data_IF_245517449949
#
_entry.id   IF_245517449949
#
_cell.length_a   1.000
_cell.length_b   1.000
_cell.length_c   1.000
_cell.angle_alpha   90.00
_cell.angle_beta   90.00
_cell.angle_gamma   90.00
#
_symmetry.space_group_name_H-M   'P 1'
#
loop_
_entity.id
_entity.type
_entity.pdbx_description
1 polymer ?
#
# COMPACT_ATOMS: atom_id res chain seq x y z
N UNK A 1 7.08 88.21 21.25
CA UNK A 1 7.65 87.26 22.18
C UNK A 1 9.24 87.06 21.57
N UNK A 2 9.83 86.28 22.90
CA UNK A 2 11.63 86.91 22.86
C UNK A 2 12.37 86.22 22.50
N UNK A 3 13.18 86.85 21.75
CA UNK A 3 14.77 86.13 21.20
C UNK A 3 15.30 84.79 21.99
N UNK A 4 14.68 84.47 22.82
CA UNK A 4 14.83 83.29 23.56
C UNK A 4 14.34 81.80 22.76
N UNK A 5 13.07 81.89 22.02
CA UNK A 5 12.75 80.64 21.21
C UNK A 5 13.51 80.52 20.16
N UNK A 6 13.74 81.02 19.36
CA UNK A 6 14.65 80.80 18.49
C UNK A 6 15.67 79.66 18.32
N UNK A 7 16.53 80.52 19.07
CA UNK A 7 17.96 79.46 20.02
C UNK A 7 17.33 78.23 19.91
N UNK A 8 16.33 78.11 20.85
CA UNK A 8 16.17 76.84 21.38
C UNK A 8 15.53 75.68 20.35
N UNK A 9 14.59 76.34 19.31
CA UNK A 9 14.42 75.98 18.33
C UNK A 9 15.56 74.83 17.48
N UNK A 10 16.82 76.31 17.16
CA UNK A 10 18.16 75.73 16.14
C UNK A 10 18.69 74.79 17.20
N UNK A 11 18.49 74.69 18.30
CA UNK A 11 19.44 73.72 19.39
C UNK A 11 18.82 72.27 19.21
N UNK A 12 17.59 72.41 18.90
CA UNK A 12 16.22 71.17 18.99
C UNK A 12 16.77 70.24 17.77
N UNK A 13 16.75 71.09 16.93
CA UNK A 13 16.76 71.19 15.34
C UNK A 13 18.44 70.36 14.87
N UNK A 14 19.48 71.09 15.28
CA UNK A 14 20.93 70.57 15.26
C UNK A 14 21.21 69.10 16.25
N UNK A 15 20.27 69.57 17.24
CA UNK A 15 20.35 68.20 18.25
C UNK A 15 19.28 66.78 17.41
N UNK A 16 18.40 66.95 16.67
CA UNK A 16 18.09 66.07 16.02
C UNK A 16 18.23 65.89 15.05
N UNK A 17 19.17 66.60 14.37
CA UNK A 17 19.68 66.48 13.25
C UNK A 17 21.08 65.38 13.57
N UNK A 18 22.01 66.04 14.68
CA UNK A 18 22.72 65.00 14.90
C UNK A 18 22.44 63.60 15.53
N UNK A 19 21.34 63.52 16.56
CA UNK A 19 21.05 61.73 16.56
C UNK A 19 20.51 61.32 14.83
N UNK A 20 19.87 61.74 14.22
CA UNK A 20 19.66 61.13 12.90
C UNK A 20 20.72 60.39 12.24
N UNK A 21 21.90 61.75 12.16
CA UNK A 21 23.32 61.37 11.36
C UNK A 21 24.06 60.37 12.28
N UNK A 22 24.03 60.39 13.68
CA UNK A 22 24.58 59.34 14.11
C UNK A 22 24.25 57.81 14.54
N UNK A 23 22.75 57.59 14.44
CA UNK A 23 21.67 56.80 13.89
C UNK A 23 21.65 56.03 12.38
N UNK A 24 22.32 56.60 11.22
CA UNK A 24 22.73 56.13 9.84
C UNK A 24 24.52 55.70 10.17
N UNK A 25 25.01 55.51 10.98
CA UNK A 25 26.37 55.19 11.02
C UNK A 25 25.95 53.30 9.99
N UNK A 26 26.69 52.71 9.24
CA UNK A 26 26.41 51.50 8.31
C UNK A 26 26.21 50.35 9.15
N UNK A 27 24.95 50.04 9.19
CA UNK A 27 24.64 48.54 9.92
C UNK A 27 25.60 47.49 9.41
N UNK A 28 26.19 47.39 10.78
CA UNK A 28 27.57 46.00 10.20
C UNK A 28 26.27 44.70 9.62
N UNK A 29 26.68 44.22 8.63
CA UNK A 29 25.89 42.60 8.07
C UNK A 29 25.65 42.15 9.21
N UNK A 30 24.47 41.86 9.87
CA UNK A 30 24.58 40.87 10.80
C UNK A 30 25.35 39.00 10.40
N UNK A 31 25.97 38.83 10.91
CA UNK A 31 26.94 37.80 10.34
C UNK A 31 26.12 36.52 10.65
N UNK A 32 25.69 35.73 9.67
CA UNK A 32 24.92 34.22 10.35
C UNK A 32 25.78 33.43 11.18
N UNK A 33 25.48 32.93 12.06
CA UNK A 33 25.79 32.21 12.61
C UNK A 33 25.56 30.75 12.62
N UNK A 34 26.79 29.94 11.75
CA UNK A 34 26.97 29.18 11.30
C UNK A 34 27.64 27.95 12.03
N UNK A 35 27.84 26.23 12.19
CA UNK A 35 28.09 25.61 12.64
C UNK A 35 28.96 25.38 11.32
N UNK A 36 30.39 24.50 11.52
CA UNK A 36 31.30 23.75 10.88
C UNK A 36 31.03 22.23 11.10
N UNK A 37 31.13 21.38 9.99
CA UNK A 37 31.28 19.88 10.35
C UNK A 37 32.08 19.65 9.40
N UNK A 38 33.08 19.05 9.36
CA UNK A 38 34.12 17.98 7.91
C UNK A 38 33.23 16.85 7.69
N UNK A 39 33.83 16.87 6.60
CA UNK A 39 33.50 16.14 5.36
C UNK A 39 34.01 15.00 5.88
N UNK A 40 33.21 13.70 6.29
CA UNK A 40 34.39 12.01 6.65
C UNK A 40 33.60 11.04 5.44
N UNK A 41 34.67 10.48 5.59
CA UNK A 41 34.22 9.25 4.58
C UNK A 41 33.82 8.09 5.97
N UNK A 42 32.42 7.50 5.48
CA UNK A 42 32.11 6.85 6.70
C UNK A 42 30.97 5.65 5.97
N UNK A 43 31.05 4.73 6.40
CA UNK A 43 29.63 3.80 5.67
C UNK A 43 28.51 4.33 5.75
N UNK A 44 28.08 4.33 4.61
CA UNK A 44 26.26 5.09 4.72
C UNK A 44 25.37 3.82 3.77
N UNK A 45 24.34 3.41 4.88
CA UNK A 45 22.98 2.68 4.44
C UNK A 45 22.39 3.46 3.97
N UNK A 46 21.40 3.47 2.98
CA UNK A 46 19.83 4.23 2.70
C UNK A 46 18.65 3.14 3.24
N UNK A 47 17.94 3.43 4.43
CA UNK A 47 16.92 2.40 4.49
C UNK A 47 15.78 3.17 3.73
N UNK A 48 15.12 2.67 3.76
CA UNK A 48 13.20 2.42 3.19
C UNK A 48 12.24 1.84 4.65
N UNK A 49 11.82 3.05 5.16
CA UNK A 49 10.50 2.78 6.17
C UNK A 49 9.43 2.88 5.58
N UNK A 50 8.83 1.51 5.66
CA UNK A 50 7.15 1.81 5.29
C UNK A 50 6.95 0.78 6.42
N UNK A 51 5.36 1.12 6.62
CA UNK A 51 4.59 0.29 7.17
C UNK A 51 3.34 -0.56 6.81
N UNK A 52 3.19 -1.79 7.76
CA UNK A 52 2.85 -2.69 7.46
C UNK A 52 1.73 -3.37 7.95
N UNK A 53 0.95 -4.89 7.65
CA UNK A 53 0.25 -5.58 8.48
C UNK A 53 1.09 -7.22 8.29
N UNK A 54 1.24 -7.81 9.64
CA UNK A 54 1.51 -9.34 9.60
C UNK A 54 0.46 -10.35 9.36
N UNK A 55 0.66 -11.19 7.94
CA UNK A 55 0.31 -12.11 7.71
C UNK A 55 0.86 -13.30 7.50
N UNK A 56 0.12 -14.23 7.51
CA UNK A 56 0.48 -15.87 7.38
C UNK A 56 1.22 -16.08 5.76
N UNK A 57 2.01 -16.86 5.55
CA UNK A 57 2.55 -17.04 4.21
C UNK A 57 1.46 -17.80 3.41
N UNK A 58 0.65 -18.64 3.98
CA UNK A 58 -0.38 -19.66 3.44
C UNK A 58 -1.57 -19.00 4.34
N UNK A 59 -2.76 -18.74 4.42
CA UNK A 59 -4.23 -19.02 4.59
C UNK A 59 -4.89 -19.14 4.03
N UNK A 60 -5.80 -19.88 4.48
CA UNK A 60 -7.18 -20.78 3.68
C UNK A 60 -9.17 -20.43 4.10
N UNK A 61 -9.79 -19.61 3.55
CA UNK A 61 -10.69 -19.20 4.17
C UNK A 61 -11.74 -20.60 3.57
N UNK A 62 -12.29 -20.80 5.20
CA UNK A 62 -13.15 -22.42 4.75
C UNK A 62 -14.53 -22.08 4.44
N UNK A 63 -15.07 -21.87 3.59
CA UNK A 63 -16.51 -21.76 2.81
C UNK A 63 -17.53 -22.49 3.26
N UNK A 64 -18.94 -22.55 3.15
CA UNK A 64 -19.78 -23.54 3.19
C UNK A 64 -19.84 -23.51 1.82
N UNK A 65 -20.11 -25.09 1.37
CA UNK A 65 -20.78 -25.13 -0.02
C UNK A 65 -22.27 -25.98 -0.54
N UNK A 66 -22.59 -25.85 0.45
CA UNK A 66 -23.97 -25.98 0.76
C UNK A 66 -24.43 -25.52 2.33
N UNK A 67 -26.07 -24.91 1.77
CA UNK A 67 -26.90 -24.84 3.06
C UNK A 67 -27.28 -25.51 3.97
N UNK A 68 -27.50 -25.25 5.34
CA UNK A 68 -28.02 -26.16 6.01
C UNK A 68 -27.56 -25.46 7.87
N UNK A 69 -27.91 -26.21 8.86
CA UNK A 69 -27.57 -25.52 10.16
C UNK A 69 -25.95 -26.68 10.64
N UNK A 70 -24.93 -25.51 11.35
CA UNK A 70 -23.58 -26.46 11.74
C UNK A 70 -24.59 -27.31 13.09
N UNK A 71 -24.43 -28.33 13.09
CA UNK A 71 -24.81 -29.46 13.82
C UNK A 71 -23.64 -29.54 14.71
N UNK A 72 -22.81 -29.96 14.49
CA UNK A 72 -21.53 -29.86 15.55
C UNK A 72 -20.06 -29.05 14.84
N UNK A 73 -19.66 -28.86 15.60
CA UNK A 73 -17.87 -27.85 15.41
C UNK A 73 -17.28 -28.40 16.21
N UNK A 74 -15.74 -28.74 15.44
CA UNK A 74 -14.94 -29.77 16.66
C UNK A 74 -14.22 -28.90 16.85
N UNK A 75 -13.91 -27.10 16.47
CA UNK A 75 -12.65 -26.66 16.64
C UNK A 75 -13.10 -25.37 17.48
N UNK A 76 -12.49 -24.48 18.45
CA UNK A 76 -12.06 -23.26 18.33
C UNK A 76 -10.99 -22.74 18.20
N UNK A 77 -11.35 -21.14 17.99
CA UNK A 77 -10.34 -20.23 17.49
C UNK A 77 -8.99 -20.48 18.25
N UNK A 78 -8.18 -20.43 17.64
CA UNK A 78 -6.66 -21.19 18.49
C UNK A 78 -6.27 -22.38 18.40
N UNK A 79 -6.89 -22.94 17.96
CA UNK A 79 -6.88 -24.62 18.04
C UNK A 79 -5.65 -24.79 16.70
N UNK A 80 -5.14 -26.16 16.57
CA UNK A 80 -4.20 -26.25 15.83
C UNK A 80 -4.86 -27.74 14.95
N UNK A 81 -5.27 -27.51 14.05
CA UNK A 81 -5.85 -28.70 12.88
C UNK A 81 -5.06 -29.36 12.19
N UNK A 82 -5.27 -30.88 11.69
CA UNK A 82 -4.20 -31.39 10.78
C UNK A 82 -4.92 -31.41 9.01
N UNK A 83 -4.71 -32.44 8.61
CA UNK A 83 -4.99 -32.23 6.74
C UNK A 83 -6.00 -33.10 7.37
N UNK A 84 -7.07 -33.13 6.68
CA UNK A 84 -8.23 -34.19 6.82
C UNK A 84 -9.15 -33.92 8.18
N UNK A 85 -8.55 -33.15 9.03
CA UNK A 85 -9.77 -33.44 10.45
C UNK A 85 -11.01 -32.81 10.29
N UNK A 86 -11.99 -33.68 10.92
CA UNK A 86 -13.70 -32.97 10.73
C UNK A 86 -13.19 -31.74 11.59
N UNK A 87 -13.87 -30.55 10.57
CA UNK A 87 -13.81 -29.44 11.06
C UNK A 87 -15.34 -28.86 11.62
N UNK A 88 -16.48 -28.95 10.89
CA UNK A 88 -17.36 -28.60 10.81
C UNK A 88 -18.43 -29.70 10.09
N UNK A 89 -19.59 -30.22 10.71
CA UNK A 89 -20.50 -30.89 10.11
C UNK A 89 -21.72 -29.92 9.98
N UNK A 90 -22.01 -29.80 9.13
CA UNK A 90 -23.61 -29.37 8.34
C UNK A 90 -24.71 -30.43 8.80
N UNK A 91 -25.66 -30.01 8.99
CA UNK A 91 -27.20 -31.56 9.07
C UNK A 91 -27.20 -32.17 8.13
N UNK A 92 -26.66 -33.02 8.19
CA UNK A 92 -26.55 -34.03 6.84
C UNK A 92 -28.43 -34.86 6.33
N UNK A 93 -29.46 -34.61 7.69
CA UNK A 93 -30.49 -35.37 7.33
C UNK A 93 -31.64 -35.29 6.12
N UNK A 94 -31.53 -34.00 5.90
CA UNK A 94 -31.65 -33.73 4.58
C UNK A 94 -31.20 -34.62 3.17
N UNK A 95 -30.28 -34.47 3.46
CA UNK A 95 -29.10 -34.53 2.54
C UNK A 95 -28.84 -36.34 1.84
N UNK A 96 -28.68 -36.81 3.43
CA UNK A 96 -29.08 -38.28 3.92
C UNK A 96 -30.38 -39.02 2.82
N UNK A 97 -31.50 -38.31 3.58
CA UNK A 97 -32.68 -38.65 2.82
C UNK A 97 -33.01 -38.52 1.55
N UNK A 98 -32.13 -37.43 0.63
CA UNK A 98 -32.04 -37.61 -0.57
C UNK A 98 -31.52 -38.63 -1.70
N UNK A 99 -30.20 -38.93 -0.96
CA UNK A 99 -29.33 -39.95 -1.18
C UNK A 99 -30.23 -41.47 -1.23
N UNK A 100 -30.87 -41.93 0.09
CA UNK A 100 -31.54 -42.77 -0.13
C UNK A 100 -32.58 -42.94 -1.37
N UNK A 101 -33.53 -41.64 -1.55
CA UNK A 101 -34.30 -41.42 -2.65
C UNK A 101 -33.69 -41.65 -3.85
N UNK A 102 -32.80 -41.38 -3.89
CA UNK A 102 -31.79 -41.72 -5.64
C UNK A 102 -31.38 -42.66 -5.51
N UNK A 103 -31.01 -43.34 -4.44
CA UNK A 103 -30.53 -45.00 -4.46
C UNK A 103 -31.97 -46.18 -4.82
N UNK A 104 -32.56 -45.59 -4.01
CA UNK A 104 -34.09 -46.08 -4.59
C UNK A 104 -34.63 -46.20 -6.17
N UNK A 105 -34.51 -44.65 -6.82
CA UNK A 105 -34.39 -44.78 -7.89
C UNK A 105 -33.56 -45.51 -8.89
N UNK A 106 -32.32 -45.23 -8.75
CA UNK A 106 -31.29 -46.24 -9.30
C UNK A 106 -31.44 -47.89 -9.29
N UNK A 107 -32.10 -48.27 -7.94
CA UNK A 107 -32.43 -49.53 -8.28
C UNK A 107 -33.98 -50.15 -8.64
N UNK A 108 -34.97 -48.81 -9.24
CA UNK A 108 -35.71 -49.18 -9.72
C UNK A 108 -34.99 -49.21 -11.28
N UNK A 109 -34.64 -48.38 -11.95
CA UNK A 109 -33.98 -47.82 -13.34
C UNK A 109 -33.29 -49.49 -13.70
N UNK A 110 -32.27 -50.01 -12.80
CA UNK A 110 -31.70 -51.03 -12.97
C UNK A 110 -32.21 -52.32 -13.15
N UNK A 111 -33.51 -52.92 -12.06
CA UNK A 111 -34.35 -53.57 -11.99
C UNK A 111 -35.36 -53.74 -13.70
N UNK A 112 -35.05 -52.36 -14.33
CA UNK A 112 -36.01 -52.18 -15.40
C UNK A 112 -35.01 -52.84 -16.31
N UNK A 113 -33.96 -52.10 -16.11
CA UNK A 113 -32.74 -52.58 -17.14
C UNK A 113 -32.72 -54.34 -17.37
N UNK A 114 -32.57 -54.99 -16.25
CA UNK A 114 -32.52 -56.21 -16.10
C UNK A 114 -33.82 -56.77 -16.81
N UNK A 115 -34.95 -56.40 -16.50
CA UNK A 115 -36.43 -56.82 -17.57
C UNK A 115 -36.14 -56.90 -18.94
N UNK A 116 -35.26 -55.58 -19.33
CA UNK A 116 -35.33 -55.58 -20.83
C UNK A 116 -33.86 -56.15 -21.72
N UNK A 117 -33.16 -56.47 -20.43
CA UNK A 117 -32.23 -57.69 -21.37
C UNK A 117 -32.46 -59.12 -21.22
N UNK A 118 -33.24 -59.09 -19.98
CA UNK A 118 -34.00 -60.67 -20.16
C UNK A 118 -34.86 -60.79 -21.40
N UNK A 119 -35.68 -59.65 -21.92
CA UNK A 119 -36.46 -59.73 -22.75
C UNK A 119 -35.54 -60.16 -24.19
N UNK A 120 -34.30 -59.34 -24.43
CA UNK A 120 -33.65 -58.95 -25.66
C UNK A 120 -33.49 -60.13 -25.57
N UNK A 121 -32.57 -61.25 -24.18
CA UNK A 121 -31.78 -62.46 -24.73
C UNK A 121 -32.95 -63.32 -25.26
N UNK A 122 -34.56 -63.69 -24.67
CA UNK A 122 -35.56 -64.35 -25.34
C UNK A 122 -35.43 -64.30 -26.67
N UNK A 123 -35.20 -62.83 -27.24
CA UNK A 123 -35.42 -62.19 -28.59
C UNK A 123 -34.36 -62.68 -29.67
N UNK A 124 -33.18 -62.82 -29.17
CA UNK A 124 -32.09 -62.66 -29.61
C UNK A 124 -31.93 -64.31 -29.77
N UNK A 125 -32.12 -65.42 -28.66
CA UNK A 125 -32.81 -66.90 -29.00
C UNK A 125 -33.36 -66.82 -30.07
N UNK A 126 -34.40 -66.09 -30.13
CA UNK A 126 -35.28 -66.49 -31.41
C UNK A 126 -34.79 -66.46 -32.72
N UNK A 127 -34.34 -65.20 -32.75
CA UNK A 127 -33.19 -64.72 -33.87
C UNK A 127 -32.43 -65.35 -34.57
N UNK A 128 -31.85 -66.61 -33.81
CA UNK A 128 -30.78 -67.29 -33.32
C UNK A 128 -31.41 -68.72 -34.05
N UNK A 129 -32.40 -68.94 -33.50
CA UNK A 129 -33.79 -70.00 -34.53
C UNK A 129 -33.63 -69.62 -35.70
N UNK A 130 -34.64 -68.70 -35.74
CA UNK A 130 -34.80 -68.46 -37.03
C UNK A 130 -33.95 -68.25 -38.45
N UNK A 131 -32.58 -67.56 -38.25
CA UNK A 131 -31.36 -67.30 -39.04
C UNK A 131 -31.24 -68.82 -39.24
N UNK A 132 -30.72 -69.88 -38.35
CA UNK A 132 -30.56 -71.38 -38.46
C UNK A 132 -31.39 -72.37 -39.22
N UNK A 133 -33.23 -71.87 -38.96
CA UNK A 133 -33.87 -72.46 -40.19
C UNK A 133 -33.99 -71.89 -41.51
N UNK A 134 -33.46 -70.46 -41.67
CA UNK A 134 -33.52 -69.75 -43.13
C UNK A 134 -32.55 -70.56 -43.64
N UNK A 135 -30.68 -70.67 -43.26
CA UNK A 135 -29.92 -71.43 -43.91
C UNK A 135 -30.36 -72.82 -43.88
N UNK A 136 -31.06 -73.40 -43.37
CA UNK A 136 -31.50 -74.79 -44.14
C UNK A 136 -32.33 -75.02 -45.57
N UNK A 137 -33.11 -73.79 -45.29
CA UNK A 137 -34.58 -73.31 -46.20
C UNK A 137 -35.71 -73.77 -45.68
N UNK A 138 -35.60 -73.78 -44.34
CA UNK A 138 -36.82 -74.07 -43.47
C UNK A 138 -37.76 -73.07 -42.97
N UNK A 139 -37.56 -72.13 -43.35
CA UNK A 139 -38.03 -70.51 -43.14
C UNK A 139 -38.35 -69.87 -44.36
N UNK A 140 -39.72 -68.81 -44.06
CA UNK A 140 -39.58 -67.86 -44.98
C UNK A 140 -38.60 -66.50 -45.07
N UNK A 141 -38.22 -65.46 -46.07
CA UNK A 141 -37.57 -64.24 -45.95
C UNK A 141 -38.51 -63.52 -45.02
N UNK A 142 -39.57 -63.26 -45.20
CA UNK A 142 -40.63 -62.32 -44.15
C UNK A 142 -40.76 -63.12 -42.70
N UNK A 143 -40.09 -64.23 -42.35
CA UNK A 143 -40.11 -64.76 -40.87
C UNK A 143 -39.21 -64.06 -40.22
N UNK A 144 -37.46 -63.97 -41.00
CA UNK A 144 -36.63 -63.65 -40.34
C UNK A 144 -36.91 -62.37 -40.52
N UNK A 145 -37.45 -61.29 -41.19
CA UNK A 145 -37.49 -60.14 -41.59
C UNK A 145 -37.92 -59.55 -40.05
N UNK A 146 -39.39 -60.33 -39.58
CA UNK A 146 -39.78 -60.59 -38.64
C UNK A 146 -39.23 -60.14 -37.40
N UNK A 147 -38.79 -61.25 -37.45
CA UNK A 147 -37.61 -62.04 -36.14
C UNK A 147 -36.24 -60.67 -35.85
N UNK A 148 -35.92 -60.00 -37.23
CA UNK A 148 -34.87 -58.74 -37.37
C UNK A 148 -35.35 -57.66 -36.42
N UNK A 149 -36.39 -57.28 -36.91
CA UNK A 149 -37.59 -55.99 -36.60
C UNK A 149 -37.78 -56.65 -34.67
N UNK A 150 -38.08 -58.00 -34.44
CA UNK A 150 -38.52 -57.84 -33.14
C UNK A 150 -36.97 -57.49 -32.18
N UNK A 151 -35.67 -57.91 -32.65
CA UNK A 151 -34.71 -57.80 -32.16
C UNK A 151 -34.10 -56.84 -32.16
N UNK A 152 -34.30 -55.79 -32.91
CA UNK A 152 -33.99 -54.22 -33.01
C UNK A 152 -34.80 -53.20 -32.04
N UNK A 153 -36.35 -53.54 -32.00
CA UNK A 153 -37.10 -53.02 -30.98
C UNK A 153 -36.83 -53.64 -29.42
N UNK A 154 -36.22 -54.82 -29.60
CA UNK A 154 -35.56 -55.40 -28.35
C UNK A 154 -34.71 -54.39 -27.62
N UNK A 155 -33.65 -54.25 -28.61
CA UNK A 155 -32.44 -53.53 -28.59
C UNK A 155 -32.72 -52.28 -28.20
N UNK A 156 -33.39 -51.17 -28.69
CA UNK A 156 -33.61 -50.23 -28.56
C UNK A 156 -34.43 -49.84 -27.42
N UNK A 157 -35.02 -50.97 -26.68
CA UNK A 157 -35.33 -50.72 -25.15
C UNK A 157 -34.76 -51.15 -24.35
N UNK A 158 -33.63 -52.13 -24.50
CA UNK A 158 -32.52 -52.43 -23.72
C UNK A 158 -31.20 -50.66 -23.41
N UNK A 159 -31.39 -50.43 -24.58
CA UNK A 159 -30.55 -49.04 -25.02
C UNK A 159 -31.60 -48.02 -23.79
N UNK A 160 -32.33 -47.84 -24.23
CA UNK A 160 -33.60 -46.78 -23.76
C UNK A 160 -33.19 -47.00 -22.11
N UNK A 161 -33.33 -48.32 -21.63
CA UNK A 161 -33.60 -48.91 -20.23
C UNK A 161 -32.44 -48.75 -19.64
N UNK A 162 -30.75 -48.53 -20.27
CA UNK A 162 -29.27 -48.93 -19.90
C UNK A 162 -29.15 -46.67 -19.85
N UNK A 163 -29.62 -45.98 -20.89
CA UNK A 163 -29.99 -44.47 -20.58
C UNK A 163 -30.78 -43.85 -19.70
N UNK A 164 -31.48 -44.70 -19.09
CA UNK A 164 -32.63 -44.53 -17.62
C UNK A 164 -31.77 -44.62 -16.79
N UNK A 165 -30.93 -45.71 -16.47
CA UNK A 165 -30.06 -46.52 -15.04
C UNK A 165 -28.98 -45.11 -15.23
N UNK A 166 -28.51 -44.77 -16.45
CA UNK A 166 -27.13 -43.82 -16.44
C UNK A 166 -27.92 -42.73 -15.72
N UNK A 167 -28.76 -41.95 -16.18
CA UNK A 167 -29.47 -40.99 -15.56
C UNK A 167 -29.75 -40.86 -14.18
N UNK A 168 -29.85 -41.70 -13.73
CA UNK A 168 -30.44 -42.31 -11.83
C UNK A 168 -29.13 -42.23 -11.45
N UNK A 169 -28.32 -42.43 -12.44
CA UNK A 169 -26.09 -42.82 -11.68
C UNK A 169 -26.16 -41.40 -11.41
N UNK A 170 -26.28 -40.66 -12.33
CA UNK A 170 -26.02 -39.69 -12.14
C UNK A 170 -27.16 -38.32 -11.06
N UNK A 171 -27.76 -38.67 -11.02
CA UNK A 171 -28.84 -38.13 -10.09
C UNK A 171 -28.38 -38.30 -8.67
N UNK A 172 -28.01 -39.47 -8.28
CA UNK A 172 -27.11 -40.45 -7.08
C UNK A 172 -26.12 -40.07 -6.90
N UNK A 173 -25.04 -39.98 -7.99
CA UNK A 173 -23.47 -39.61 -7.74
C UNK A 173 -23.29 -37.92 -7.18
N UNK A 174 -24.67 -37.13 -7.58
CA UNK A 174 -24.41 -35.73 -7.60
C UNK A 174 -25.11 -35.43 -5.84
N UNK A 175 -26.43 -36.30 -5.84
CA UNK A 175 -27.20 -36.52 -3.91
C UNK A 175 -25.84 -37.00 -3.18
N UNK A 176 -24.95 -37.56 -3.51
CA UNK A 176 -23.71 -38.40 -2.86
C UNK A 176 -22.38 -36.82 -2.34
N UNK A 177 -22.23 -36.41 -3.75
CA UNK A 177 -21.50 -35.37 -3.34
C UNK A 177 -21.46 -34.15 -2.89
N UNK A 178 -22.87 -33.99 -2.57
CA UNK A 178 -23.77 -33.37 -1.41
C UNK A 178 -23.76 -33.73 -0.26
N UNK A 179 -23.84 -34.91 0.05
CA UNK A 179 -23.79 -35.09 1.25
C UNK A 179 -22.52 -34.99 1.75
N UNK A 180 -21.23 -35.61 0.84
CA UNK A 180 -20.00 -35.57 1.26
C UNK A 180 -19.53 -34.00 1.68
N UNK A 181 -20.35 -32.75 0.75
CA UNK A 181 -20.64 -31.27 1.55
C UNK A 181 -20.87 -30.65 2.72
N UNK A 182 -21.46 -31.86 2.70
CA UNK A 182 -22.16 -31.44 4.83
C UNK A 182 -20.72 -31.62 5.21
N UNK A 183 -19.72 -32.41 5.40
CA UNK A 183 -18.22 -32.49 6.31
C UNK A 183 -17.67 -31.94 5.67
N UNK A 184 -17.12 -30.25 6.39
CA UNK A 184 -16.24 -29.41 5.87
C UNK A 184 -15.04 -30.33 6.47
N UNK A 185 -14.16 -30.50 6.42
CA UNK A 185 -12.51 -31.22 6.39
C UNK A 185 -11.54 -30.23 6.44
N UNK A 186 -10.44 -30.11 7.23
CA UNK A 186 -9.11 -29.18 6.94
C UNK A 186 -8.15 -29.26 5.84
N UNK A 187 -8.35 -28.84 4.82
CA UNK A 187 -7.67 -28.81 3.42
C UNK A 187 -5.99 -28.97 3.44
N UNK A 188 -5.31 -28.17 4.56
CA UNK A 188 -4.13 -27.97 5.53
C UNK A 188 -3.75 -28.17 6.81
N UNK A 189 -2.63 -28.60 7.40
CA UNK A 189 -2.18 -28.60 8.34
C UNK A 189 -2.29 -26.72 8.84
N UNK A 190 -2.76 -26.53 10.08
CA UNK A 190 -2.33 -24.82 10.51
C UNK A 190 -3.29 -24.96 11.84
N UNK A 191 -3.63 -23.50 12.07
CA UNK A 191 -3.95 -23.01 13.10
C UNK A 191 -5.16 -22.25 13.01
N UNK A 192 -6.40 -22.38 13.51
CA UNK A 192 -7.09 -21.35 12.80
C UNK A 192 -7.53 -20.34 13.48
N UNK A 193 -7.17 -19.43 13.12
CA UNK A 193 -7.15 -17.95 13.42
C UNK A 193 -8.70 -16.94 13.59
N UNK A 194 -9.71 -17.75 13.13
CA UNK A 194 -10.76 -17.03 12.99
C UNK A 194 -12.16 -17.58 12.75
N UNK A 195 -12.99 -17.20 13.82
CA UNK A 195 -14.25 -18.38 13.55
C UNK A 195 -15.29 -17.47 13.35
N UNK A 196 -16.13 -17.82 12.03
CA UNK A 196 -16.74 -16.64 11.56
C UNK A 196 -19.10 -16.67 12.23
N UNK A 197 -18.37 -18.17 12.47
CA UNK A 197 -19.60 -18.84 12.63
C UNK A 197 -19.48 -19.81 13.81
N UNK A 198 -20.86 -19.60 14.31
CA UNK A 198 -21.06 -20.81 15.30
C UNK A 198 -21.45 -22.16 15.94
N UNK A 199 -21.79 -22.81 16.77
CA UNK A 199 -22.83 -24.26 16.49
C UNK A 199 -23.96 -23.41 16.25
N UNK A 200 -24.84 -24.64 15.96
CA UNK A 200 -26.45 -23.14 15.94
C UNK A 200 -26.58 -22.57 14.71
N UNK A 201 -25.40 -22.32 14.16
CA UNK A 201 -25.84 -21.23 13.24
C UNK A 201 -26.21 -21.46 12.00
N UNK A 202 -26.82 -21.28 10.88
CA UNK A 202 -27.19 -21.16 9.68
C UNK A 202 -26.34 -20.79 8.20
N UNK A 203 -25.65 -21.64 7.95
CA UNK A 203 -24.42 -21.32 6.37
C UNK A 203 -25.21 -21.41 5.35
N UNK A 204 -24.98 -20.10 4.23
CA UNK A 204 -25.60 -20.27 3.63
C UNK A 204 -24.63 -20.55 2.44
N UNK A 205 -24.88 -21.83 1.72
CA UNK A 205 -24.13 -22.59 0.46
C UNK A 205 -24.69 -21.61 -0.55
N UNK A 206 -23.68 -21.30 -1.15
CA UNK A 206 -23.73 -20.81 -2.78
C UNK A 206 -22.29 -20.46 -3.49
N UNK A 207 -22.64 -20.80 -4.60
CA UNK A 207 -21.15 -20.04 -5.73
C UNK A 207 -21.31 -18.39 -5.98
N UNK A 208 -22.10 -18.09 -5.36
CA UNK A 208 -21.84 -16.41 -5.84
C UNK A 208 -21.46 -15.17 -4.17
N UNK A 209 -21.69 -16.04 -3.29
CA UNK A 209 -21.44 -15.33 -2.41
C UNK A 209 -20.71 -16.44 -0.80
N UNK A 210 -19.68 -16.10 -0.97
CA UNK A 210 -18.57 -16.84 0.29
C UNK A 210 -19.10 -16.64 1.34
N UNK A 211 -19.72 -18.01 2.36
CA UNK A 211 -20.20 -18.09 3.60
C UNK A 211 -19.14 -18.19 3.98
N UNK A 212 -18.21 -17.58 4.34
CA UNK A 212 -16.92 -17.69 5.56
C UNK A 212 -17.14 -18.70 6.73
N UNK A 213 -17.12 -19.72 6.76
CA UNK A 213 -17.01 -20.42 8.58
C UNK A 213 -15.91 -20.35 9.19
N UNK A 214 -14.68 -20.17 8.80
CA UNK A 214 -13.95 -20.10 9.55
C UNK A 214 -12.45 -19.82 8.15
N UNK A 215 -11.25 -19.74 9.03
CA UNK A 215 -10.18 -19.65 8.51
C UNK A 215 -9.01 -20.04 9.11
N UNK A 216 -8.03 -20.42 8.08
CA UNK A 216 -6.76 -21.47 8.66
C UNK A 216 -5.60 -20.99 8.35
N UNK A 217 -4.83 -20.92 8.75
CA UNK A 217 -3.62 -20.36 8.54
C UNK A 217 -2.01 -21.26 9.24
N UNK A 218 -1.09 -21.39 8.30
CA UNK A 218 -0.06 -21.81 8.60
C UNK A 218 0.90 -20.97 9.46
N UNK A 219 1.00 -20.95 10.82
CA UNK A 219 1.84 -19.21 11.73
C UNK A 219 3.19 -19.52 11.57
N UNK A 220 3.72 -21.05 11.57
CA UNK A 220 5.20 -21.17 11.02
C UNK A 220 5.76 -19.86 10.33
N UNK A 221 5.20 -20.02 9.28
CA UNK A 221 6.14 -19.05 8.65
C UNK A 221 5.34 -17.46 7.75
N UNK A 222 6.10 -16.42 8.32
CA UNK A 222 4.77 -15.01 8.72
C UNK A 222 5.24 -14.20 7.21
N UNK A 223 4.79 -13.03 6.76
CA UNK A 223 4.83 -12.67 5.98
C UNK A 223 4.66 -10.87 6.41
N UNK A 224 5.39 -9.88 6.49
CA UNK A 224 4.83 -8.45 6.19
C UNK A 224 4.84 -7.93 4.91
N UNK A 225 2.84 -7.60 4.77
CA UNK A 225 2.49 -6.62 3.89
C UNK A 225 3.03 -5.57 3.99
N UNK A 226 3.73 -4.64 3.54
CA UNK A 226 4.08 -3.51 3.35
C UNK A 226 3.61 -2.89 2.32
N UNK A 227 3.07 -1.08 2.35
CA UNK A 227 2.95 -0.33 1.60
C UNK A 227 3.96 0.34 1.32
N UNK A 228 4.40 0.68 0.35
CA UNK A 228 5.75 1.75 0.03
C UNK A 228 5.47 2.40 -0.99
N UNK A 229 5.93 3.85 -0.80
CA UNK A 229 5.74 4.99 -1.72
C UNK A 229 6.27 5.08 -3.07
N UNK A 230 5.94 5.40 -4.61
CA UNK A 230 5.90 4.97 -5.54
C UNK A 230 7.60 5.52 -5.83
N UNK A 231 8.30 6.24 -4.83
CA UNK A 231 9.66 7.11 -5.04
C UNK A 231 10.69 5.90 -5.02
N UNK A 232 10.20 5.30 -3.77
CA UNK A 232 10.91 4.76 -3.34
C UNK A 232 10.97 3.06 -3.90
N UNK A 233 9.62 2.85 -4.10
CA UNK A 233 9.89 0.97 -4.48
C UNK A 233 10.32 0.62 -5.73
N UNK A 234 11.20 1.66 -6.61
CA UNK A 234 12.48 1.68 -7.27
C UNK A 234 13.39 1.19 -6.80
N UNK A 235 13.73 1.81 -5.72
CA UNK A 235 15.12 1.25 -5.04
C UNK A 235 14.73 -0.43 -4.11
N UNK A 236 13.46 -0.87 -4.11
CA UNK A 236 13.84 -2.01 -4.00
C UNK A 236 14.03 -3.42 -4.57
N UNK A 237 14.52 -4.10 -4.43
CA UNK A 237 15.19 -5.33 -5.34
C UNK A 237 14.69 -6.40 -4.35
N UNK A 238 14.01 -7.69 -5.01
CA UNK A 238 14.01 -8.64 -4.19
C UNK A 238 15.36 -9.16 -3.98
N UNK A 239 15.13 -9.93 -2.64
CA UNK A 239 16.55 -10.28 -1.59
C UNK A 239 17.34 -9.45 -0.66
N UNK A 240 16.74 -8.20 -0.74
CA UNK A 240 16.95 -6.94 0.06
C UNK A 240 16.99 -7.28 1.35
N UNK A 241 18.11 -6.90 2.37
CA UNK A 241 17.84 -7.37 4.19
C UNK A 241 17.23 -6.48 4.40
N UNK A 242 16.29 -6.82 5.46
CA UNK A 242 15.17 -5.92 6.49
C UNK A 242 15.22 -6.21 7.52
N UNK A 243 15.12 -4.70 8.54
CA UNK A 243 14.59 -5.14 9.91
C UNK A 243 13.29 -4.68 10.06
N UNK A 244 12.55 -5.95 10.42
CA UNK A 244 11.27 -5.20 10.95
C UNK A 244 11.27 -5.47 12.25
N UNK A 245 10.47 -4.03 12.48
CA UNK A 245 9.83 -4.12 14.62
C UNK A 245 8.45 -4.05 14.43
N UNK A 246 8.07 -4.82 15.15
CA UNK A 246 6.76 -5.01 15.49
C UNK A 246 5.95 -4.43 16.66
N UNK A 247 5.00 -3.05 16.51
CA UNK A 247 4.35 -2.71 17.49
C UNK A 247 4.09 -3.24 18.89
N UNK A 248 3.60 -4.68 19.03
CA UNK A 248 3.90 -4.87 19.73
C UNK A 248 5.07 -5.26 21.07
N UNK A 249 6.04 -5.06 20.28
CA UNK A 249 7.46 -5.71 20.94
C UNK A 249 8.39 -4.37 20.25
N UNK A 250 8.45 -3.27 20.77
CA UNK A 250 8.98 -2.03 21.20
C UNK A 250 10.53 -2.43 21.20
N UNK A 251 11.59 -1.61 20.48
CA UNK A 251 13.10 -2.06 20.29
C UNK A 251 13.52 -3.86 19.54
N UNK A 252 13.02 -4.47 19.42
CA UNK A 252 13.15 -5.75 18.72
C UNK A 252 12.94 -5.62 17.25
N UNK A 253 14.26 -5.70 16.88
CA UNK A 253 14.21 -6.02 15.43
C UNK A 253 14.42 -7.23 14.98
N UNK A 254 13.39 -7.80 14.09
CA UNK A 254 13.70 -9.30 13.89
C UNK A 254 14.30 -9.23 11.89
N UNK A 255 15.18 -10.12 11.35
CA UNK A 255 15.79 -9.95 10.61
C UNK A 255 14.58 -10.33 9.46
N UNK A 256 14.26 -10.15 8.13
CA UNK A 256 13.94 -10.74 7.40
C UNK A 256 14.51 -10.17 5.82
N UNK A 257 14.14 -10.42 4.89
CA UNK A 257 13.97 -10.85 3.30
C UNK A 257 12.75 -10.06 2.57
N UNK A 258 13.38 -9.05 1.65
CA UNK A 258 12.21 -8.98 0.58
C UNK A 258 12.19 -10.43 -0.30
N UNK A 259 10.70 -10.72 -0.24
CA UNK A 259 10.21 -11.93 -1.35
C UNK A 259 9.20 -11.09 -2.52
N UNK A 260 8.66 -10.21 -2.85
CA UNK A 260 8.15 -9.74 -3.50
C UNK A 260 7.86 -8.12 -3.79
N UNK A 261 8.31 -7.64 -4.78
CA UNK A 261 7.95 -6.37 -4.93
C UNK A 261 6.59 -6.37 -6.22
N UNK A 262 5.51 -5.66 -5.76
CA UNK A 262 3.97 -5.76 -6.42
C UNK A 262 4.44 -5.24 -7.45
N UNK A 263 4.10 -5.56 -9.09
CA UNK A 263 4.47 -4.78 -10.07
C UNK A 263 3.08 -3.43 -10.53
N UNK A 264 1.87 -3.70 -9.59
CA UNK A 264 0.69 -2.65 -9.84
C UNK A 264 0.77 -1.99 -8.63
N UNK A 265 0.42 -0.63 -8.84
CA UNK A 265 0.23 0.47 -7.45
C UNK A 265 -1.06 0.69 -7.22
N UNK A 266 -1.48 0.34 -5.90
CA UNK A 266 -2.86 0.74 -5.34
C UNK A 266 -3.06 2.14 -4.97
N UNK A 267 -3.71 2.67 -5.65
CA UNK A 267 -4.41 3.79 -5.64
C UNK A 267 -5.24 3.90 -4.39
N UNK A 268 -4.97 4.26 -3.11
CA UNK A 268 -5.86 4.87 -1.85
C UNK A 268 -6.48 5.98 -2.14
N UNK A 269 -7.62 5.84 -2.11
CA UNK A 269 -8.44 7.45 -2.39
C UNK A 269 -8.84 7.86 -3.38
N UNK A 270 -9.52 6.88 -4.85
CA UNK A 270 -10.28 7.25 -5.61
C UNK A 270 -11.08 8.69 -5.22
N UNK A 271 -10.91 9.97 -5.69
CA UNK A 271 -11.92 10.98 -5.02
C UNK A 271 -11.57 11.57 -4.51
N UNK A 272 -10.59 12.45 -3.68
CA UNK A 272 -9.95 13.34 -3.31
C UNK A 272 -8.66 13.40 -3.82
N UNK A 273 -8.06 15.22 -3.79
CA UNK A 273 -7.48 15.67 -3.94
C UNK A 273 -5.25 15.14 -3.70
N UNK A 274 -5.73 14.05 -2.73
CA UNK A 274 -4.44 13.30 -2.25
C UNK A 274 -3.81 11.63 -2.47
N UNK A 275 -4.27 11.42 -3.94
CA UNK A 275 -4.06 9.84 -5.10
C UNK A 275 -2.32 10.24 -4.46
N UNK A 276 -2.02 8.99 -3.42
CA UNK A 276 -0.82 8.10 -3.56
C UNK A 276 -0.62 6.67 -3.58
N UNK A 277 -0.01 6.99 -4.92
CA UNK A 277 0.29 5.59 -5.07
C UNK A 277 1.13 4.64 -4.59
N UNK A 278 0.51 4.13 -4.04
CA UNK A 278 1.52 2.51 -3.05
C UNK A 278 2.18 1.63 -3.64
N UNK A 279 3.14 1.00 -3.83
CA UNK A 279 2.74 -0.46 -4.15
C UNK A 279 3.71 -1.19 -2.96
N UNK A 280 3.02 -2.25 -2.98
CA UNK A 280 2.67 -3.47 -2.37
C UNK A 280 3.94 -4.89 -1.95
N UNK A 281 4.92 -4.73 -1.15
CA UNK A 281 5.71 -5.12 -1.32
C UNK A 281 5.62 -6.11 0.04
N UNK A 282 6.31 -7.40 -0.45
CA UNK A 282 5.92 -8.71 0.52
C UNK A 282 7.07 -9.13 1.59
N UNK A 283 7.45 -9.00 2.58
CA UNK A 283 8.69 -9.31 3.51
C UNK A 283 8.80 -10.55 3.91
N UNK A 284 9.37 -11.76 3.80
CA UNK A 284 9.47 -12.82 4.88
C UNK A 284 9.90 -12.48 5.36
N UNK A 285 9.67 -13.13 7.26
CA UNK A 285 9.61 -12.85 8.49
C UNK A 285 10.68 -14.01 8.86
N UNK A 286 11.62 -13.59 9.57
CA UNK A 286 12.83 -14.62 10.12
C UNK A 286 12.64 -15.65 11.27
N UNK A 287 13.80 -16.48 12.04
CA UNK A 287 12.96 -16.77 13.01
C UNK A 287 12.85 -16.19 14.18
N UNK A 288 12.10 -16.07 15.02
CA UNK A 288 11.25 -15.24 15.95
C UNK A 288 11.79 -16.11 17.37
N UNK A 289 12.20 -15.55 18.49
CA UNK A 289 11.85 -16.06 19.51
C UNK A 289 10.08 -15.85 20.35
N UNK A 290 9.51 -14.60 19.84
CA UNK A 290 8.25 -14.44 20.30
C UNK A 290 7.15 -14.89 18.81
N UNK A 291 6.01 -14.90 19.47
CA UNK A 291 5.03 -15.57 18.94
C UNK A 291 4.01 -14.27 18.18
N UNK A 292 4.64 -14.13 17.31
CA UNK A 292 3.80 -13.14 16.16
C UNK A 292 2.72 -13.66 15.69
N UNK A 293 1.95 -12.58 16.16
CA UNK A 293 0.12 -13.22 15.58
C UNK A 293 -0.07 -12.35 14.32
N UNK A 294 -0.98 -13.02 13.53
CA UNK A 294 -1.70 -12.35 12.12
C UNK A 294 -2.21 -10.94 12.99
N UNK A 295 -2.19 -10.17 11.83
CA UNK A 295 -2.78 -8.62 11.59
C UNK A 295 -2.48 -8.01 12.60
N UNK A 296 -0.95 -8.30 12.96
CA UNK A 296 -0.09 -7.21 13.86
C UNK A 296 1.04 -5.93 12.90
N UNK A 297 0.01 -4.61 13.27
CA UNK A 297 1.39 -4.08 12.52
C UNK A 297 2.61 -4.30 12.88
N UNK A 298 3.40 -3.76 11.68
CA UNK A 298 5.02 -3.64 12.12
C UNK A 298 5.10 -2.85 10.81
N UNK A 299 6.51 -2.10 11.41
CA UNK A 299 7.51 -1.37 10.67
C UNK A 299 8.57 -1.72 10.24
N UNK A 300 9.06 -1.42 9.27
CA UNK A 300 10.04 -2.45 8.28
C UNK A 300 10.81 -1.36 7.72
N UNK A 301 12.18 -1.61 8.11
CA UNK A 301 13.32 -0.74 7.45
C UNK A 301 14.02 -1.84 6.34
N UNK A 302 13.80 -1.64 5.05
CA UNK A 302 14.51 -2.18 4.14
C UNK A 302 15.85 -1.20 3.65
N UNK A 303 17.05 -1.77 3.52
CA UNK A 303 18.03 -1.70 3.39
C UNK A 303 18.26 -1.56 1.99
N UNK A 304 18.22 -0.94 1.04
CA UNK A 304 18.50 -0.94 -0.68
C UNK A 304 19.51 -0.83 -1.01
N UNK A 305 20.46 0.05 -0.14
CA UNK A 305 22.03 0.30 -0.64
C UNK A 305 23.03 0.74 0.22
N UNK A 306 24.23 0.37 0.56
CA UNK A 306 24.78 0.33 0.95
C UNK A 306 26.43 0.28 0.58
N UNK A 307 27.20 1.64 0.66
CA UNK A 307 28.31 2.19 0.64
C UNK A 307 29.33 1.96 1.61
N UNK A 308 30.43 1.83 1.86
CA UNK A 308 31.14 1.06 2.72
C UNK A 308 32.14 2.48 3.24
N UNK A 309 32.83 3.38 2.08
CA UNK A 309 33.49 4.47 2.02
C UNK A 309 32.73 5.35 1.07
N UNK A 310 31.98 6.06 1.61
CA UNK A 310 31.10 6.74 1.14
C UNK A 310 31.84 8.65 1.85
N UNK A 311 32.28 9.62 1.21
CA UNK A 311 32.09 10.74 1.30
C UNK A 311 31.22 11.43 1.89
N UNK A 312 30.54 11.58 3.22
CA UNK A 312 29.51 11.80 3.48
C UNK A 312 29.31 13.06 4.89
N UNK A 313 28.11 13.87 3.96
CA UNK A 313 27.84 15.14 5.11
C UNK A 313 26.86 15.31 5.78
N UNK A 314 25.98 15.96 7.08
CA UNK A 314 25.15 16.01 7.83
C UNK A 314 23.83 16.55 6.85
N UNK A 315 22.64 15.52 6.44
CA UNK A 315 21.44 15.99 5.49
C UNK A 315 21.61 17.99 6.02
N UNK A 316 21.55 18.38 6.96
CA UNK A 316 21.70 19.67 7.60
C UNK A 316 22.28 20.34 6.21
N UNK A 317 23.11 20.15 5.87
CA UNK A 317 24.48 21.12 4.78
C UNK A 317 23.99 20.93 3.33
N UNK A 318 23.41 19.96 2.95
CA UNK A 318 22.78 20.37 2.01
C UNK A 318 21.48 21.26 1.53
N UNK A 319 21.59 21.93 0.44
CA UNK A 319 20.31 22.67 -0.20
C UNK A 319 19.90 22.86 -1.56
N UNK A 320 18.74 23.35 -1.97
CA UNK A 320 18.69 22.81 -3.35
C UNK A 320 18.64 24.73 -3.62
N UNK A 321 19.66 25.02 -4.76
CA UNK A 321 19.22 26.51 -5.47
C UNK A 321 19.63 26.87 -7.01
N UNK A 322 18.77 27.75 -7.17
CA UNK A 322 18.88 27.93 -8.51
C UNK A 322 20.24 28.24 -8.70
N UNK A 323 20.64 28.13 -10.23
CA UNK A 323 22.21 28.39 -10.55
C UNK A 323 22.01 29.96 -10.80
N UNK A 324 21.05 30.49 -11.17
CA UNK A 324 21.19 32.42 -10.84
C UNK A 324 21.46 32.74 -9.56
N UNK A 325 21.15 32.52 -8.35
CA UNK A 325 21.53 32.60 -6.68
C UNK A 325 22.83 32.36 -6.60
N UNK A 326 23.65 31.69 -7.39
CA UNK A 326 24.93 30.93 -6.99
C UNK A 326 26.03 32.50 -7.26
N UNK A 327 25.59 33.19 -8.18
CA UNK A 327 26.37 34.33 -9.26
C UNK A 327 26.32 35.30 -7.86
N UNK A 328 27.81 35.97 -7.52
CA UNK A 328 27.62 36.51 -6.79
C UNK A 328 26.95 38.17 -7.14
N UNK A 329 26.54 38.59 -5.87
CA UNK A 329 25.13 39.56 -6.71
C UNK A 329 26.20 41.17 -7.03
N UNK A 330 25.99 41.87 -7.96
CA UNK A 330 26.57 42.77 -8.73
C UNK A 330 26.87 43.97 -7.07
N UNK A 331 27.84 44.04 -7.22
CA UNK A 331 28.22 45.40 -5.93
C UNK A 331 28.07 46.09 -6.33
N UNK A 332 26.19 46.76 -5.93
CA UNK A 332 25.65 48.24 -6.00
C UNK A 332 24.71 48.43 -6.06
N UNK A 333 23.65 47.36 -6.17
CA UNK A 333 22.05 48.02 -6.39
C UNK A 333 21.13 47.22 -4.93
N UNK A 334 20.91 47.73 -4.45
CA UNK A 334 19.75 48.19 -3.05
C UNK A 334 18.58 47.38 -3.79
N UNK A 335 17.66 46.40 -3.28
CA UNK A 335 16.32 46.28 -3.66
C UNK A 335 15.51 47.25 -3.57
N UNK A 336 15.09 47.93 -4.48
CA UNK A 336 13.81 49.27 -4.60
C UNK A 336 12.76 48.62 -3.63
N UNK A 337 12.84 49.41 -2.41
CA UNK A 337 11.25 49.71 -1.51
C UNK A 337 10.23 51.01 -2.60
N UNK A 338 9.81 50.44 -3.07
CA UNK A 338 8.89 51.59 -3.44
C UNK A 338 7.25 51.67 -2.35
N UNK A 339 7.12 52.89 -1.74
CA UNK A 339 6.50 53.64 -0.91
C UNK A 339 4.74 53.07 -1.48
N UNK A 340 4.46 52.03 -0.93
CA UNK A 340 2.98 52.28 -0.79
C UNK A 340 2.31 53.14 -0.36
N UNK A 341 1.56 54.13 -0.81
CA UNK A 341 0.73 55.61 -0.52
C UNK A 341 -0.63 55.15 0.25
N UNK A 342 -1.30 55.67 1.60
CA UNK A 342 -2.61 55.17 1.85
C UNK A 342 -3.52 55.98 0.97
N UNK A 343 -4.65 54.73 1.25
CA UNK A 343 -6.12 55.40 -0.05
C UNK A 343 -6.79 57.02 0.51
N UNK A 344 -7.03 57.42 -0.04
CA UNK A 344 -7.81 58.64 0.32
C UNK A 344 -9.30 58.02 -0.02
N UNK A 345 -9.82 58.60 1.01
CA UNK A 345 -11.41 59.13 1.27
C UNK A 345 -12.14 59.47 0.20
N UNK A 346 -13.13 59.79 -0.19
CA UNK A 346 -13.24 60.37 -0.67
C UNK A 346 -15.15 60.48 -0.69
N UNK A 347 -15.42 61.51 -0.47
CA UNK A 347 -17.37 61.21 -0.35
C UNK A 347 -17.74 62.21 -1.41
N UNK A 348 -18.82 61.63 -1.71
CA UNK A 348 -19.95 62.17 -2.38
C UNK A 348 -21.19 61.38 -2.93
N UNK A 349 -22.41 62.04 -3.17
CA UNK A 349 -23.76 61.59 -2.88
C UNK A 349 -24.62 60.62 -3.78
N UNK A 350 -25.60 59.62 -3.15
CA UNK A 350 -26.18 59.05 -3.97
C UNK A 350 -27.76 59.69 -5.26
N UNK A 351 -28.25 59.04 -6.00
CA UNK A 351 -29.53 59.64 -5.68
C UNK A 351 -29.80 57.79 -6.50
N UNK A 352 -31.33 57.36 -5.67
CA UNK A 352 -32.12 56.41 -5.38
C UNK A 352 -32.96 55.87 -6.99
N UNK A 353 -33.32 54.69 -6.78
CA UNK A 353 -34.25 54.37 -7.57
C UNK A 353 -34.86 52.77 -7.51
N UNK A 354 -35.52 52.35 -6.86
CA UNK A 354 -36.92 51.82 -7.02
C UNK A 354 -36.72 50.27 -7.22
N UNK A 355 -36.88 49.28 -5.85
CA UNK A 355 -37.98 48.35 -6.29
C UNK A 355 -38.89 47.60 -7.31
N UNK A 356 -38.55 46.14 -7.50
CA UNK A 356 -38.87 45.26 -8.23
C UNK A 356 -38.93 43.61 -7.95
N UNK A 357 -39.32 43.05 -6.93
CA UNK A 357 -40.31 42.02 -7.35
C UNK A 357 -39.25 40.91 -7.80
N UNK A 358 -39.42 39.76 -7.01
CA UNK A 358 -38.80 38.05 -7.24
C UNK A 358 -39.87 37.10 -7.44
N UNK A 359 -39.72 36.82 -9.07
CA UNK A 359 -40.55 35.46 -9.30
C UNK A 359 -39.80 34.72 -10.42
N UNK A 360 -39.98 33.41 -10.44
CA UNK A 360 -38.42 32.42 -10.41
C UNK A 360 -38.55 31.96 -12.04
N UNK A 361 -37.39 31.29 -12.09
CA UNK A 361 -37.02 30.59 -13.46
C UNK A 361 -35.63 31.02 -13.45
N UNK A 362 -34.70 29.34 -13.79
CA UNK A 362 -32.91 29.15 -14.16
C UNK A 362 -33.70 29.00 -15.63
N UNK A 363 -32.83 28.40 -16.46
CA UNK A 363 -30.61 28.60 -16.16
C UNK A 363 -30.57 29.42 -17.44
N UNK A 364 -29.44 30.05 -17.38
CA UNK A 364 -28.66 30.51 -18.36
C UNK A 364 -28.06 32.06 -18.10
N UNK A 365 -27.09 32.41 -18.64
CA UNK A 365 -25.73 31.88 -19.81
C UNK A 365 -24.52 32.17 -19.20
N UNK A 366 -23.40 32.27 -19.97
CA UNK A 366 -22.06 32.68 -20.16
C UNK A 366 -21.89 33.62 -19.53
N UNK A 367 -20.51 33.97 -18.81
CA UNK A 367 -20.24 35.10 -17.99
C UNK A 367 -19.20 35.68 -19.01
N UNK A 368 -19.05 36.62 -19.51
CA UNK A 368 -17.75 37.04 -20.27
C UNK A 368 -16.17 36.98 -20.20
N UNK A 369 -15.44 36.60 -21.17
CA UNK A 369 -14.46 37.60 -21.65
C UNK A 369 -13.96 37.99 -20.81
N UNK A 370 -12.23 37.75 -21.01
CA UNK A 370 -11.02 37.92 -20.97
C UNK A 370 -10.56 39.29 -20.19
N UNK A 371 -10.02 38.79 -19.12
CA UNK A 371 -8.85 39.21 -18.44
C UNK A 371 -7.75 38.47 -18.87
N UNK A 372 -7.02 39.16 -19.73
CA UNK A 372 -5.87 38.90 -20.34
C UNK A 372 -4.76 38.82 -19.38
N UNK A 373 -4.30 37.52 -18.81
CA UNK A 373 -3.30 36.91 -17.58
C UNK A 373 -2.48 36.78 -18.42
N UNK A 374 -1.27 38.09 -18.07
CA UNK A 374 -0.16 38.03 -18.70
C UNK A 374 0.95 36.73 -18.96
N UNK A 375 1.21 36.27 -19.95
CA UNK A 375 1.69 35.28 -20.02
C UNK A 375 3.41 35.53 -19.85
N UNK A 376 3.41 34.79 -18.48
CA UNK A 376 4.91 35.10 -18.59
C UNK A 376 5.44 34.22 -19.19
N UNK A 377 6.58 34.64 -20.28
CA UNK A 377 7.50 34.12 -20.88
C UNK A 377 8.22 33.27 -21.02
N UNK A 378 8.09 31.67 -21.48
CA UNK A 378 9.06 31.00 -21.34
C UNK A 378 10.50 30.74 -21.41
N UNK A 379 11.47 31.51 -20.59
CA UNK A 379 12.88 31.93 -20.19
C UNK A 379 13.33 31.48 -19.69
N UNK A 380 13.20 31.16 -18.25
CA UNK A 380 14.04 31.06 -17.18
C UNK A 380 12.96 30.21 -16.02
N UNK A 381 13.17 28.74 -16.25
CA UNK A 381 12.62 27.97 -15.29
C UNK A 381 14.49 27.14 -15.28
N UNK A 382 15.22 27.99 -14.53
CA UNK A 382 16.49 27.19 -14.24
C UNK A 382 16.04 26.23 -13.10
N UNK A 383 16.67 24.86 -13.66
CA UNK A 383 16.66 23.96 -12.48
C UNK A 383 17.31 24.04 -11.52
N UNK A 384 16.96 23.94 -10.41
CA UNK A 384 17.60 23.40 -9.06
C UNK A 384 18.83 22.82 -9.03
N UNK A 385 19.87 23.29 -8.66
CA UNK A 385 20.98 22.01 -7.70
C UNK A 385 21.50 22.05 -6.52
N UNK A 386 22.02 20.74 -6.61
CA UNK A 386 22.25 20.90 -5.13
C UNK A 386 23.94 21.62 -4.55
N UNK A 387 23.95 22.23 -3.75
CA UNK A 387 24.67 23.25 -2.94
C UNK A 387 24.84 22.80 -1.58
N UNK A 388 26.15 22.81 -1.90
CA UNK A 388 26.68 23.27 -0.13
C UNK A 388 27.37 24.11 0.19
N UNK A 389 27.33 25.10 1.50
CA UNK A 389 28.06 26.26 1.61
C UNK A 389 29.46 25.72 2.54
N UNK A 390 30.71 26.24 1.82
CA UNK A 390 31.77 25.86 2.35
C UNK A 390 32.41 27.64 3.16
N UNK A 391 33.18 27.63 4.02
CA UNK A 391 33.58 29.40 4.73
C UNK A 391 35.04 29.44 4.25
N UNK A 392 35.39 30.37 3.49
CA UNK A 392 36.41 30.71 2.56
C UNK A 392 36.60 32.46 3.18
N UNK A 393 37.52 32.99 3.73
CA UNK A 393 37.79 34.41 4.35
C UNK A 393 36.79 34.90 4.99
N UNK A 394 36.39 33.99 5.93
CA UNK A 394 34.79 34.65 6.60
C UNK A 394 33.47 34.63 6.19
N UNK A 395 33.85 34.39 4.79
CA UNK A 395 32.26 34.51 4.00
C UNK A 395 32.20 32.64 3.61
N UNK A 396 30.46 32.69 3.22
CA UNK A 396 29.94 31.30 2.55
C UNK A 396 30.50 31.71 1.30
N UNK A 397 30.41 30.46 0.65
CA UNK A 397 30.88 29.92 -0.36
C UNK A 397 29.70 28.89 -1.18
N UNK A 398 29.06 28.93 -2.03
CA UNK A 398 28.36 27.41 -2.65
C UNK A 398 29.23 27.14 -3.63
N UNK A 399 29.36 25.59 -3.12
CA UNK A 399 29.97 24.79 -4.09
C UNK A 399 28.76 23.34 -4.58
N UNK A 400 28.61 24.11 -5.79
CA UNK A 400 27.63 22.49 -6.25
C UNK A 400 28.53 21.09 -5.97
N UNK A 401 27.21 20.69 -5.77
CA UNK A 401 27.81 18.77 -5.27
C UNK A 401 26.95 18.21 -5.88
N UNK A 402 26.88 16.83 -6.36
CA UNK A 402 26.34 15.65 -6.39
C UNK A 402 25.83 14.62 -5.85
N UNK A 403 24.64 14.85 -4.94
CA UNK A 403 24.74 13.72 -3.95
C UNK A 403 24.06 12.17 -4.43
N UNK A 404 24.65 11.27 -3.74
CA UNK A 404 23.79 9.99 -3.83
C UNK A 404 23.36 9.33 -2.77
N UNK A 405 23.68 8.68 -1.84
CA UNK A 405 22.97 7.48 -0.76
C UNK A 405 22.63 8.63 -0.06
N UNK A 406 21.18 8.30 0.51
CA UNK A 406 20.80 9.15 1.86
C UNK A 406 20.50 8.44 2.58
N UNK A 407 21.15 8.53 4.07
CA UNK A 407 20.73 8.02 5.37
C UNK A 407 19.59 9.07 6.25
N UNK A 408 19.31 8.54 7.06
CA UNK A 408 18.29 9.22 8.03
C UNK A 408 18.82 10.90 9.00
N UNK A 409 20.43 10.63 8.27
CA UNK A 409 20.88 11.81 8.97
C UNK A 409 22.53 12.34 8.31
N UNK A 410 22.59 11.81 7.07
CA UNK A 410 24.05 11.86 6.64
C UNK A 410 23.48 11.84 4.97
N UNK A 411 24.19 12.72 4.25
CA UNK A 411 24.12 12.62 2.98
C UNK A 411 25.31 11.99 2.04
N UNK A 412 25.65 11.23 1.10
CA UNK A 412 26.42 11.02 0.54
C UNK A 412 27.03 12.07 -0.60
N UNK A 413 28.16 12.75 -1.21
CA UNK A 413 28.65 13.24 -1.90
C UNK A 413 29.64 12.59 -3.03
N UNK A 414 29.34 12.47 -4.03
CA UNK A 414 30.16 11.77 -5.21
C UNK A 414 30.94 12.62 -5.87
N UNK A 415 30.40 14.02 -5.76
CA UNK A 415 31.52 15.05 -6.65
C UNK A 415 30.80 16.43 -6.33
N UNK A 416 32.41 16.99 -5.80
CA UNK A 416 32.25 18.74 -5.39
C UNK A 416 32.48 18.85 -4.46
N UNK A 417 33.23 18.19 -3.26
CA UNK A 417 33.88 18.30 -2.38
C UNK A 417 34.86 17.30 -2.24
N UNK A 418 36.04 17.05 -1.13
CA UNK A 418 37.44 16.31 -0.92
C UNK A 418 37.00 16.07 0.82
N UNK A 419 37.58 14.94 1.23
CA UNK A 419 37.68 14.68 2.12
C UNK A 419 38.36 15.35 3.49
N UNK A 420 37.71 16.08 4.92
CA UNK A 420 38.28 16.66 5.49
C UNK A 420 37.94 18.31 5.08
N UNK A 421 37.22 18.71 4.33
CA UNK A 421 36.47 20.23 3.70
C UNK A 421 35.56 20.57 4.47
N UNK A 422 35.24 21.60 5.52
CA UNK A 422 34.14 22.06 6.26
C UNK A 422 33.31 23.03 5.38
N UNK A 423 32.21 22.22 6.07
CA UNK A 423 31.15 22.40 5.12
C UNK A 423 30.07 22.96 6.47
N UNK A 424 29.31 24.22 6.21
CA UNK A 424 28.08 24.54 6.90
C UNK A 424 26.97 24.26 7.10
N UNK A 425 26.87 23.77 8.47
CA UNK A 425 25.88 23.30 9.04
C UNK A 425 24.74 24.18 10.20
N UNK A 426 23.44 24.11 9.99
CA UNK A 426 22.70 24.90 10.35
C UNK A 426 21.55 24.70 9.86
N UNK A 427 20.34 25.71 11.30
CA UNK A 427 18.90 25.97 10.64
C UNK A 427 18.89 25.92 9.38
N UNK A 428 17.66 24.98 8.73
CA UNK A 428 17.42 24.86 7.33
C UNK A 428 17.28 26.70 6.48
N UNK A 429 16.67 27.12 7.23
CA UNK A 429 16.37 28.53 7.28
C UNK A 429 17.49 30.09 6.49
N UNK A 430 18.60 29.34 7.98
CA UNK A 430 19.92 30.02 7.28
C UNK A 430 20.51 29.56 6.41
N UNK A 431 20.82 28.26 5.87
CA UNK A 431 21.53 27.76 4.46
C UNK A 431 20.50 27.88 3.59
N UNK A 432 19.31 27.91 3.75
CA UNK A 432 18.41 27.76 2.26
C UNK A 432 17.62 29.68 2.26
N UNK A 433 18.04 30.19 2.66
CA UNK A 433 17.61 31.31 3.19
C UNK A 433 18.33 32.80 2.97
N UNK A 434 19.47 32.97 4.00
CA UNK A 434 20.15 33.71 4.62
C UNK A 434 21.44 33.63 3.91
N UNK A 435 22.03 32.54 3.77
CA UNK A 435 23.37 32.38 3.19
C UNK A 435 23.06 32.44 1.81
N UNK A 436 23.85 33.58 1.17
CA UNK A 436 24.18 33.78 -0.39
C UNK A 436 25.74 33.34 -0.77
N UNK A 437 26.08 33.97 -1.87
CA UNK A 437 27.62 33.50 -2.26
C UNK A 437 28.20 35.03 -1.70
N UNK A 438 29.43 34.97 -0.92
CA UNK A 438 30.18 36.22 0.01
C UNK A 438 29.30 36.55 1.35
N UNK A 439 28.26 35.84 1.75
CA UNK A 439 27.48 36.21 2.95
C UNK A 439 28.61 36.56 3.75
N UNK A 440 29.33 37.00 4.61
CA UNK A 440 29.71 37.21 6.01
C UNK A 440 28.93 36.31 6.92
N UNK A 441 29.84 35.21 7.55
CA UNK A 441 29.01 34.20 8.39
C UNK A 441 30.20 34.33 9.47
N UNK A 442 29.48 34.20 10.91
CA UNK A 442 30.43 34.15 11.61
C UNK A 442 30.32 32.24 12.35
N UNK A 443 31.84 31.45 12.55
CA UNK A 443 30.93 29.96 13.31
C UNK A 443 31.44 30.58 14.71
N UNK A 444 29.95 29.52 15.16
CA UNK A 444 29.75 29.44 16.48
C UNK A 444 30.33 28.38 16.75
N UNK A 445 31.31 28.61 17.39
CA UNK A 445 32.55 27.28 18.07
C UNK A 445 31.49 26.41 19.31
N UNK A 446 30.42 26.12 18.75
CA UNK A 446 30.53 25.11 19.71
C UNK A 446 30.43 23.55 19.69
N UNK A 447 30.64 22.86 21.04
CA UNK A 447 31.69 21.60 20.81
C UNK A 447 30.73 20.14 20.29
N UNK A 448 31.10 19.26 20.04
CA UNK A 448 30.76 17.77 19.94
C UNK A 448 30.26 17.71 20.61
N UNK A 449 28.72 16.73 20.46
CA UNK A 449 27.37 16.14 20.88
C UNK A 449 28.52 14.65 21.38
N UNK A 450 29.03 14.83 22.67
CA UNK A 450 29.10 13.63 23.31
C UNK A 450 29.89 13.30 24.66
N UNK A 451 28.84 13.85 25.73
CA UNK A 451 29.49 13.65 27.18
C UNK A 451 28.40 13.29 28.31
N UNK A 452 27.75 12.19 28.14
CA UNK A 452 26.62 11.70 28.87
C UNK A 452 27.55 12.63 30.25
N UNK A 453 26.28 13.37 30.92
CA UNK A 453 26.49 14.26 32.42
C UNK A 453 25.75 13.22 33.12
N UNK A 454 27.06 12.53 34.54
CA UNK A 454 26.60 11.85 35.34
C UNK A 454 25.63 12.27 36.64
N UNK A 455 25.30 11.98 37.33
CA UNK A 455 24.65 12.51 38.09
C UNK A 455 25.23 13.61 39.52
N UNK A 456 24.36 14.70 39.60
CA UNK A 456 25.51 15.46 40.37
C UNK A 456 25.54 14.52 41.82
N UNK A 457 26.70 14.71 42.15
CA UNK A 457 27.93 14.50 43.76
C UNK A 457 26.43 15.27 44.69
N UNK A 458 26.07 14.90 46.04
CA UNK A 458 25.33 15.41 47.07
C UNK A 458 26.86 15.99 47.87
N UNK A 459 26.36 17.65 48.31
CA UNK A 459 27.43 18.23 49.30
C UNK A 459 27.09 17.36 50.44
N UNK A 460 28.44 17.67 51.56
CA UNK A 460 28.18 16.64 52.80
C UNK A 460 27.34 18.22 53.61
N UNK A 461 26.38 18.02 54.35
CA UNK A 461 26.15 19.15 55.70
C UNK A 461 26.77 19.14 56.86
N UNK A 462 26.88 19.72 57.85
CA UNK A 462 27.71 19.93 58.68
C UNK A 462 26.94 19.29 59.83
#
# INVERSE_FOLDING_TARGET
MTAGRIVVIVLLVGAVALVTVQNLGPKEPVAVAVQLEPARVEAITQRVTASGKIRPEVQVKISADIGGYIRQLTVKQGDTVKLGQLLVQVDPEIYRARVKQAEAAETTARANLSLANANLERVRGELRRMQGLFAKELASASALEKAQADFAMAQAQAEAAQGQLLQSQAVLSSARKDLEKCTINAPMDGTVIELNKKLGERVSGGDFREDIVMTIADLSRMEVEVEVGERDVVLIHVGDPVDIEVDAYPGQKIPGTVKEVGAAGVTRNQWTESEVTNFRVVVTVGPTEHAVKPQMSATVGIRTAQSEKALTVPIQAVTMRRPSELVEPPQGEKPGSGPIGPPRMGHGPPPGGRRGERGPGGPGPAGPGGGEGAKIPAGLREEPVEVVFRVEDGKARPVRVKTGLSSDTRIEIREGLSEGQEVVVGPYRAISKELQNGTPVRVDGGGSPGGRRGPPREKPVP
#
